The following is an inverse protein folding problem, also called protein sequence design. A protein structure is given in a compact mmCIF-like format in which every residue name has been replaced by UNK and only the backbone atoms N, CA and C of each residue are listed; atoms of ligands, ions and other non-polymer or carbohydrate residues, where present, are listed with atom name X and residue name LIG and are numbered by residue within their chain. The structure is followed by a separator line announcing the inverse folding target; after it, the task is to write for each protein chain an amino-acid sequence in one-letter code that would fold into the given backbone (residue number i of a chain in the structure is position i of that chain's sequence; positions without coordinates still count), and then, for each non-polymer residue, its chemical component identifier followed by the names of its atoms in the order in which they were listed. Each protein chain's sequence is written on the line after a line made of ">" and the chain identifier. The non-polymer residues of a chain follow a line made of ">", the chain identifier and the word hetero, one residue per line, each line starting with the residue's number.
data_IF_308294278321
#
_entry.id   IF_308294278321
#
_cell.length_a   1.000
_cell.length_b   1.000
_cell.length_c   1.000
_cell.angle_alpha   90.00
_cell.angle_beta   90.00
_cell.angle_gamma   90.00
#
_symmetry.space_group_name_H-M   'P 1'
#
loop_
_entity.id
_entity.type
_entity.pdbx_description
1 polymer ?
#
# COMPACT_ATOMS: atom_id res chain seq x y z
N UNK A 1 -3.49 7.23 15.19
CA UNK A 1 -2.93 6.70 14.09
C UNK A 1 -3.81 6.94 12.51
N UNK A 2 -3.67 7.30 11.90
CA UNK A 2 -4.43 6.87 10.22
C UNK A 2 -4.62 5.87 10.17
N UNK A 3 -5.88 5.10 9.20
CA UNK A 3 -5.81 3.91 8.90
C UNK A 3 -4.54 3.27 7.74
N UNK A 4 -4.31 4.00 6.87
CA UNK A 4 -3.42 3.63 6.25
C UNK A 4 -2.14 3.19 6.79
N UNK A 5 -1.68 4.17 8.04
CA UNK A 5 -0.38 3.66 8.56
C UNK A 5 -0.61 2.53 9.76
N UNK A 6 -1.76 2.12 9.64
CA UNK A 6 -1.81 1.34 10.58
C UNK A 6 -2.24 -0.28 9.77
N UNK A 7 -2.67 -0.05 8.31
CA UNK A 7 -2.27 -0.90 7.49
C UNK A 7 -0.94 -1.14 7.20
N UNK A 8 0.06 -0.38 6.66
CA UNK A 8 1.37 -0.67 6.69
C UNK A 8 1.69 -1.68 7.79
N UNK A 9 1.95 -0.82 9.01
CA UNK A 9 2.57 -1.37 10.24
C UNK A 9 2.22 -2.79 10.45
N UNK A 10 1.05 -3.31 10.08
CA UNK A 10 0.02 -4.44 9.91
C UNK A 10 0.88 -5.37 9.06
N UNK A 11 1.26 -4.99 7.96
CA UNK A 11 1.42 -5.52 6.54
C UNK A 11 3.12 -5.90 6.79
N UNK A 12 3.66 -5.17 7.61
CA UNK A 12 5.20 -5.50 7.19
C UNK A 12 5.91 -5.03 8.94
N UNK A 13 5.23 -5.52 9.56
CA UNK A 13 5.40 -5.70 11.77
C UNK A 13 7.04 -5.47 11.67
N UNK A 14 7.87 -6.01 10.71
CA UNK A 14 9.16 -5.96 11.64
C UNK A 14 9.89 -4.65 10.67
N UNK A 15 8.80 -3.43 10.01
CA UNK A 15 9.99 -2.57 10.41
C UNK A 15 8.51 -1.60 10.61
N UNK A 16 7.95 -1.20 11.75
CA UNK A 16 6.68 -0.75 12.59
C UNK A 16 7.44 0.87 12.60
N UNK A 17 8.59 0.96 13.34
CA UNK A 17 9.34 2.04 13.64
C UNK A 17 9.85 3.17 12.42
N UNK A 18 10.18 2.06 11.80
CA UNK A 18 10.92 2.23 10.24
C UNK A 18 9.52 3.54 9.63
N UNK A 19 8.76 2.62 9.35
CA UNK A 19 7.51 3.02 8.50
C UNK A 19 6.76 4.46 9.26
N UNK A 20 6.36 4.12 10.87
CA UNK A 20 5.89 5.91 11.76
C UNK A 20 6.91 6.72 11.36
N UNK A 21 8.05 6.43 11.55
CA UNK A 21 9.28 7.46 11.17
C UNK A 21 9.17 8.10 9.97
N UNK A 22 9.05 7.56 8.85
CA UNK A 22 8.90 7.90 7.35
C UNK A 22 8.08 8.69 7.39
N UNK A 23 6.74 7.90 7.83
CA UNK A 23 5.68 8.94 7.41
C UNK A 23 5.17 9.94 8.24
N UNK A 24 5.65 10.29 9.23
CA UNK A 24 6.20 11.53 9.77
C UNK A 24 6.89 12.42 9.65
N UNK A 25 8.41 12.05 8.77
CA UNK A 25 8.64 12.92 8.50
C UNK A 25 9.32 13.09 7.24
N UNK A 26 8.36 12.41 5.97
CA UNK A 26 8.73 12.33 4.61
C UNK A 26 7.37 12.19 3.86
N UNK A 27 6.91 13.21 3.63
CA UNK A 27 6.11 13.55 2.48
C UNK A 27 5.62 13.01 1.39
N UNK A 28 6.84 12.09 0.56
CA UNK A 28 6.84 11.26 -0.33
C UNK A 28 6.37 10.42 0.13
N UNK A 29 6.87 9.54 1.20
CA UNK A 29 6.21 8.19 1.84
C UNK A 29 5.07 8.27 2.31
N UNK A 30 4.90 9.43 2.92
CA UNK A 30 3.47 9.45 3.44
C UNK A 30 2.53 9.12 2.57
N UNK A 31 2.43 9.66 0.96
CA UNK A 31 1.74 9.66 -0.41
C UNK A 31 1.56 8.43 -0.97
N UNK A 32 2.67 7.89 -0.43
CA UNK A 32 3.13 6.17 -0.91
C UNK A 32 2.36 5.41 -0.09
N UNK A 33 1.97 5.69 1.03
CA UNK A 33 1.36 4.78 2.13
C UNK A 33 -0.08 5.06 1.57
N UNK A 34 -0.76 6.24 1.73
CA UNK A 34 -1.83 6.39 1.57
C UNK A 34 -2.66 5.86 -0.10
N UNK A 35 -1.69 6.34 -0.90
CA UNK A 35 -2.25 5.43 -2.41
C UNK A 35 -1.82 4.20 -2.57
N UNK A 36 -1.30 3.35 -1.45
CA UNK A 36 -0.91 1.98 -1.63
C UNK A 36 -2.20 1.70 -0.89
N UNK A 37 -2.83 1.75 0.51
CA UNK A 37 -3.85 1.74 1.34
C UNK A 37 -4.98 1.95 0.47
N UNK A 38 -5.38 3.16 -0.24
CA UNK A 38 -6.48 3.07 -1.60
C UNK A 38 -6.62 2.18 -2.35
N UNK A 39 -5.82 1.91 -3.22
CA UNK A 39 -5.55 0.26 -4.00
C UNK A 39 -5.79 -0.28 -3.33
N UNK A 40 -5.41 -0.82 -2.31
CA UNK A 40 -5.65 -2.19 -1.36
C UNK A 40 -7.16 -2.00 -1.10
N UNK A 41 -7.70 -1.36 -0.64
CA UNK A 41 -9.16 -0.98 -0.69
C UNK A 41 -9.63 -0.95 -1.97
N UNK A 42 -9.57 -0.63 -2.57
CA UNK A 42 -10.10 -0.94 -4.34
C UNK A 42 -10.28 -2.20 -4.28
N UNK A 43 -9.08 -2.71 -4.72
CA UNK A 43 -9.12 -4.28 -4.89
C UNK A 43 -10.25 -4.94 -3.91
N UNK A 44 -9.94 -4.77 -2.42
CA UNK A 44 -11.09 -5.60 -1.84
C UNK A 44 -12.18 -5.12 -2.46
N UNK A 45 -12.39 -3.90 -2.64
CA UNK A 45 -13.98 -4.01 -3.23
C UNK A 45 -14.16 -4.24 -4.29
N UNK A 46 -13.60 -4.23 -5.33
CA UNK A 46 -14.01 -5.14 -6.83
C UNK A 46 -13.72 -6.67 -6.61
N UNK A 47 -12.83 -7.33 -5.31
CA UNK A 47 -13.19 -8.89 -5.47
C UNK A 47 -14.80 -9.50 -4.92
N UNK A 48 -15.16 -8.28 -3.69
CA UNK A 48 -16.33 -8.60 -2.78
C UNK A 48 -17.27 -8.05 -3.72
N UNK A 49 -17.38 -7.24 -4.62
CA UNK A 49 -18.36 -7.02 -5.43
C UNK A 49 -19.28 -7.44 -7.03
N UNK A 50 -17.77 -8.70 -7.15
CA UNK A 50 -18.03 -9.34 -8.57
C UNK A 50 -18.03 -8.66 -9.65
N UNK A 51 -17.36 -7.51 -9.56
CA UNK A 51 -17.47 -6.91 -10.86
C UNK A 51 -16.91 -7.49 -11.70
N UNK A 52 -17.25 -7.50 -12.86
CA UNK A 52 -17.17 -8.32 -14.07
C UNK A 52 -15.79 -8.11 -15.01
N UNK A 53 -15.42 -6.76 -14.85
CA UNK A 53 -14.52 -6.11 -15.34
C UNK A 53 -12.82 -6.57 -14.89
N UNK A 54 -12.52 -7.75 -15.69
CA UNK A 54 -11.01 -8.17 -15.56
C UNK A 54 -9.90 -7.58 -15.50
N UNK A 55 -10.41 -6.30 -16.69
CA UNK A 55 -9.63 -5.21 -17.04
C UNK A 55 -8.95 -4.34 -16.06
N UNK A 56 -9.92 -3.94 -15.36
CA UNK A 56 -9.77 -3.00 -13.92
C UNK A 56 -9.10 -3.59 -13.07
N UNK A 57 -9.33 -4.87 -12.86
CA UNK A 57 -8.79 -5.51 -11.93
C UNK A 57 -7.51 -5.78 -11.73
N UNK A 58 -7.42 -6.00 -12.80
CA UNK A 58 -5.79 -6.41 -13.42
C UNK A 58 -5.18 -4.54 -13.34
N UNK A 59 -5.65 -4.02 -13.84
CA UNK A 59 -5.04 -2.19 -13.99
C UNK A 59 -4.35 -2.11 -12.07
N UNK A 60 -5.56 -2.50 -11.05
CA UNK A 60 -5.65 -1.60 -9.76
C UNK A 60 -4.55 -2.98 -9.31
N UNK A 61 -4.34 -4.46 -9.88
CA UNK A 61 -3.50 -4.95 -8.76
C UNK A 61 -2.16 -4.59 -9.36
N UNK A 62 -1.36 -4.24 -11.01
CA UNK A 62 -0.66 -3.86 -11.18
C UNK A 62 0.09 -2.90 -10.63
N UNK A 63 -0.93 -1.79 -10.31
CA UNK A 63 -1.04 -0.59 -9.67
C UNK A 63 -0.44 -0.98 -7.65
N UNK A 64 -1.09 -1.51 -7.16
CA UNK A 64 -0.68 -2.24 -6.06
C UNK A 64 0.78 -2.87 -5.74
N UNK A 65 0.98 -3.85 -6.66
CA UNK A 65 2.43 -4.82 -6.61
C UNK A 65 3.63 -3.44 -6.64
N UNK A 66 2.68 -2.72 -8.21
CA UNK A 66 3.93 -1.21 -8.29
C UNK A 66 4.39 -0.33 -6.96
N UNK A 67 3.59 -0.30 -6.47
CA UNK A 67 3.40 0.54 -5.61
C UNK A 67 3.84 -0.10 -3.91
N UNK A 68 3.88 -1.37 -3.72
CA UNK A 68 4.02 -2.24 -3.07
C UNK A 68 5.96 -2.48 -3.51
N UNK A 69 6.31 -2.47 -4.47
CA UNK A 69 7.46 -2.41 -4.97
C UNK A 69 8.17 -1.15 -4.54
N UNK A 70 7.99 0.08 -4.79
CA UNK A 70 8.25 0.92 -3.74
C UNK A 70 8.29 1.25 -2.72
N UNK A 71 7.20 0.95 -1.65
CA UNK A 71 7.53 0.62 -0.61
C UNK A 71 8.69 0.14 -0.04
N UNK A 72 8.95 -1.13 -0.56
CA UNK A 72 10.07 -1.92 -0.16
C UNK A 72 11.17 -1.58 -0.19
N UNK A 73 12.04 -0.92 -1.56
CA UNK A 73 12.51 0.10 -2.14
C UNK A 73 13.07 0.92 -0.70
N UNK A 74 12.00 1.68 -0.71
CA UNK A 74 11.99 2.47 0.31
C UNK A 74 12.47 1.99 1.68
N UNK A 75 11.95 1.13 2.21
CA UNK A 75 11.99 0.36 3.67
C UNK A 75 13.60 -0.27 3.51
N UNK A 76 14.55 -0.60 2.21
CA UNK A 76 15.78 -1.23 2.20
C UNK A 76 15.03 -2.97 2.13
N UNK A 77 14.09 -3.24 1.60
CA UNK A 77 14.00 -5.08 1.87
C UNK A 77 13.82 -4.78 -0.08
N UNK A 78 14.44 -5.79 -0.02
CA UNK A 78 14.40 -6.60 -1.81
C UNK A 78 13.20 -7.74 -1.68
N UNK A 79 12.74 -7.58 -2.06
CA UNK A 79 11.65 -8.35 -2.75
C UNK A 79 12.18 -9.82 -3.16
#
# INVERSE_FOLDING_TARGET
>A
MSDDVKFMMARYSAHKDQILDAYQSNEEFKTLCEDFYASALILENVKKKLLKDKRSELEYRKLFLDLEGEILNFLGTEA
#
